data_IF_333835533892
#
_entry.id   IF_333835533892
#
_cell.length_a   1.000
_cell.length_b   1.000
_cell.length_c   1.000
_cell.angle_alpha   90.00
_cell.angle_beta   90.00
_cell.angle_gamma   90.00
#
_symmetry.space_group_name_H-M   'P 1'
#
loop_
_entity.id
_entity.type
_entity.pdbx_description
1 polymer ?
#
# COMPACT_ATOMS: atom_id res chain seq x y z
N UNK A 1 5.59 15.33 1.81
CA UNK A 1 5.90 14.39 0.68
C UNK A 1 5.75 14.99 -0.77
N UNK A 2 6.67 15.30 -1.81
CA UNK A 2 6.00 15.98 -3.08
C UNK A 2 5.67 15.22 -3.89
N UNK A 3 4.20 15.60 -4.61
CA UNK A 3 3.88 14.77 -5.50
C UNK A 3 4.36 15.19 -6.85
N UNK A 4 5.62 14.28 -7.65
CA UNK A 4 5.90 14.51 -8.55
C UNK A 4 4.91 14.63 -9.22
N UNK A 5 4.22 15.59 -10.50
CA UNK A 5 3.76 14.80 -11.45
C UNK A 5 3.83 13.37 -12.30
N UNK A 6 3.21 12.34 -11.91
CA UNK A 6 3.51 11.35 -12.39
C UNK A 6 4.41 10.52 -13.74
N UNK A 7 3.37 11.14 -14.88
CA UNK A 7 3.33 11.82 -15.71
C UNK A 7 2.64 12.59 -16.55
N UNK A 8 3.33 13.62 -17.33
CA UNK A 8 2.67 14.84 -18.40
C UNK A 8 1.40 14.11 -18.44
N UNK A 9 1.53 12.89 -19.54
CA UNK A 9 0.23 12.13 -20.16
C UNK A 9 -1.48 12.31 -19.49
N UNK A 10 -0.61 12.12 -17.82
CA UNK A 10 -1.75 11.91 -16.86
C UNK A 10 -2.87 12.96 -17.20
N UNK A 11 -2.37 14.15 -17.54
CA UNK A 11 -3.64 15.17 -18.19
C UNK A 11 -3.75 14.83 -19.37
N UNK A 12 -3.77 14.25 -20.38
CA UNK A 12 -4.37 14.05 -21.13
C UNK A 12 -5.72 12.67 -20.97
N UNK A 13 -5.65 12.31 -20.20
CA UNK A 13 -6.85 11.22 -19.74
C UNK A 13 -7.82 11.90 -19.38
N UNK A 14 -9.13 11.88 -19.50
CA UNK A 14 -10.46 12.71 -18.78
C UNK A 14 -10.60 11.33 -17.71
N UNK A 15 -11.08 11.90 -16.53
CA UNK A 15 -11.43 11.49 -15.26
C UNK A 15 -12.36 10.35 -16.26
N UNK A 16 -12.44 8.85 -15.59
CA UNK A 16 -13.47 8.52 -16.14
C UNK A 16 -15.23 8.89 -14.85
N UNK A 17 -16.11 9.16 -14.79
CA UNK A 17 -17.35 9.66 -13.91
C UNK A 17 -18.31 8.15 -14.48
N UNK A 18 -17.93 7.10 -14.78
CA UNK A 18 -18.65 6.21 -15.00
C UNK A 18 -18.98 5.44 -13.81
N UNK A 19 -20.01 4.94 -13.05
CA UNK A 19 -20.03 4.17 -11.75
C UNK A 19 -19.82 2.37 -12.58
N UNK A 20 -18.40 2.08 -12.28
CA UNK A 20 -18.30 1.03 -12.89
C UNK A 20 -18.96 -0.23 -11.80
N UNK A 21 -20.38 -0.14 -11.32
CA UNK A 21 -21.14 -0.79 -10.31
C UNK A 21 -21.09 -2.02 -11.19
N UNK A 22 -20.48 -2.74 -11.99
CA UNK A 22 -21.22 -3.94 -12.83
C UNK A 22 -20.82 -4.94 -11.61
N UNK A 23 -21.74 -6.21 -11.66
CA UNK A 23 -21.70 -7.29 -10.76
C UNK A 23 -20.31 -8.02 -10.82
N UNK A 24 -19.76 -8.08 -12.50
CA UNK A 24 -18.84 -8.96 -12.87
C UNK A 24 -17.29 -7.76 -13.03
N UNK A 25 -17.64 -6.29 -12.12
CA UNK A 25 -16.07 -5.89 -11.79
C UNK A 25 -15.45 -6.18 -10.62
N UNK A 26 -13.68 -6.52 -10.93
CA UNK A 26 -12.70 -6.31 -9.80
C UNK A 26 -12.19 -4.90 -9.65
N UNK A 27 -12.13 -4.82 -8.23
CA UNK A 27 -11.97 -3.66 -7.61
C UNK A 27 -10.24 -3.54 -7.47
N UNK A 28 -9.71 -2.48 -8.50
CA UNK A 28 -7.66 -2.95 -7.98
C UNK A 28 -7.57 -1.53 -7.35
N UNK A 29 -7.21 -2.19 -5.66
CA UNK A 29 -6.72 -0.80 -4.77
C UNK A 29 -5.25 -0.73 -4.59
N UNK A 30 -4.71 0.71 -4.65
CA UNK A 30 -3.63 0.63 -4.31
C UNK A 30 -3.19 0.44 -2.68
N UNK A 31 -2.39 -0.29 -2.09
CA UNK A 31 -2.01 -0.66 -0.96
C UNK A 31 -1.82 0.85 -0.45
N UNK A 32 -0.64 1.71 -1.02
CA UNK A 32 -0.72 2.73 -0.16
C UNK A 32 -1.87 3.92 -0.19
N UNK A 33 -2.91 3.74 -0.45
CA UNK A 33 -4.69 4.80 -0.72
C UNK A 33 -4.94 3.98 0.58
N UNK A 34 -4.67 2.56 1.27
CA UNK A 34 -5.47 1.92 2.36
C UNK A 34 -4.95 3.04 3.89
N UNK A 35 -3.56 2.90 3.74
CA UNK A 35 -2.87 3.29 4.24
C UNK A 35 -2.75 4.69 5.60
N UNK A 36 -3.60 5.36 4.18
CA UNK A 36 -4.17 6.73 4.62
C UNK A 36 -5.93 6.39 5.02
N UNK A 37 -6.48 5.91 4.39
CA UNK A 37 -8.07 4.94 4.72
C UNK A 37 -8.37 4.42 6.12
N UNK A 38 -7.34 3.61 6.12
CA UNK A 38 -7.95 2.22 7.39
C UNK A 38 -7.45 3.21 8.78
N UNK A 39 -7.67 4.13 9.46
CA UNK A 39 -7.06 4.68 10.66
C UNK A 39 -6.91 3.44 12.01
N UNK A 40 -5.66 3.05 11.86
CA UNK A 40 -5.51 2.55 12.95
C UNK A 40 -5.32 2.69 14.38
N UNK A 41 -5.87 2.36 15.42
CA UNK A 41 -6.09 2.51 16.83
C UNK A 41 -4.83 2.80 17.01
N UNK A 42 -4.43 3.12 18.53
CA UNK A 42 -3.22 3.11 19.38
C UNK A 42 -3.65 1.56 20.11
N UNK A 43 -2.52 1.11 20.52
CA UNK A 43 -2.40 -0.76 21.21
C UNK A 43 -3.07 -1.72 20.76
N UNK A 44 -3.47 -1.40 19.03
CA UNK A 44 -3.92 -2.90 18.30
C UNK A 44 -2.70 -3.02 18.05
N UNK A 45 -3.08 -4.48 18.10
CA UNK A 45 -1.93 -5.68 17.35
C UNK A 45 -1.65 -5.54 15.88
N UNK A 46 -0.91 -5.95 15.41
CA UNK A 46 -0.20 -6.24 13.92
C UNK A 46 -1.69 -7.24 12.91
N UNK A 47 -1.92 -8.01 13.86
CA UNK A 47 -2.46 -9.15 13.60
C UNK A 47 -4.29 -8.28 13.25
N UNK A 48 -4.70 -7.29 13.95
CA UNK A 48 -5.86 -6.67 14.39
C UNK A 48 -5.59 -5.63 13.24
N UNK A 49 -4.49 -4.92 12.83
CA UNK A 49 -4.50 -4.02 11.80
C UNK A 49 -5.06 -4.73 10.47
N UNK A 50 -4.35 -5.92 10.00
CA UNK A 50 -4.41 -6.82 9.14
C UNK A 50 -6.21 -6.65 8.99
N UNK A 51 -6.70 -7.28 9.76
CA UNK A 51 -8.15 -7.52 9.57
C UNK A 51 -8.86 -6.12 9.54
N UNK A 52 -8.53 -4.97 9.93
CA UNK A 52 -9.09 -4.10 9.74
C UNK A 52 -9.08 -3.57 8.27
N UNK A 53 -7.46 -3.76 7.98
CA UNK A 53 -7.44 -3.31 6.52
C UNK A 53 -8.35 -4.66 5.91
N UNK A 54 -8.18 -5.83 5.80
CA UNK A 54 -9.44 -6.80 5.33
C UNK A 54 -10.73 -6.50 5.26
N UNK A 55 -11.66 -6.25 6.26
CA UNK A 55 -12.81 -5.85 7.10
C UNK A 55 -13.28 -4.85 6.09
N UNK A 56 -12.35 -3.92 6.05
CA UNK A 56 -12.54 -2.52 5.05
C UNK A 56 -12.57 -2.51 3.93
N UNK A 57 -11.74 -3.17 2.78
CA UNK A 57 -11.83 -3.86 1.63
C UNK A 57 -12.73 -4.46 1.37
N UNK A 58 -13.23 -5.61 2.21
CA UNK A 58 -14.51 -6.53 1.57
C UNK A 58 -15.97 -5.43 2.07
N UNK A 59 -15.84 -4.60 2.71
CA UNK A 59 -16.69 -3.93 3.44
C UNK A 59 -17.10 -2.54 2.31
N UNK A 60 -15.89 -2.17 1.48
CA UNK A 60 -16.54 -0.86 0.81
C UNK A 60 -16.10 -0.95 -0.82
N UNK A 61 -15.72 -2.40 -0.86
CA UNK A 61 -15.65 -3.07 -2.35
C UNK A 61 -16.08 -4.12 -2.62
N UNK A 62 -15.52 -5.08 -3.04
CA UNK A 62 -16.12 -6.78 -2.84
C UNK A 62 -14.79 -7.22 -2.23
N UNK A 63 -14.97 -8.70 -1.66
CA UNK A 63 -14.34 -9.71 -1.33
C UNK A 63 -13.38 -10.12 -2.55
N UNK A 64 -13.48 -10.02 -3.88
CA UNK A 64 -13.17 -10.37 -4.80
C UNK A 64 -11.79 -9.22 -5.42
N UNK A 65 -11.79 -8.11 -4.37
CA UNK A 65 -10.86 -6.69 -4.70
C UNK A 65 -9.46 -7.44 -4.43
N UNK A 66 -8.88 -7.13 -5.75
CA UNK A 66 -7.30 -6.86 -5.22
C UNK A 66 -6.79 -5.57 -4.83
N UNK A 67 -5.58 -6.30 -3.96
CA UNK A 67 -4.83 -5.10 -3.30
C UNK A 67 -3.75 -4.62 -3.68
N UNK A 68 -2.99 -4.22 -3.94
CA UNK A 68 -1.76 -3.90 -4.80
C UNK A 68 -0.38 -2.81 -3.97
N UNK A 69 0.57 -3.50 -3.32
CA UNK A 69 1.38 -2.85 -2.53
C UNK A 69 2.83 -2.62 -3.31
N UNK A 70 3.14 -1.40 -3.89
CA UNK A 70 4.11 -1.11 -5.35
C UNK A 70 5.12 -1.10 -4.15
N UNK A 71 6.53 -1.85 -4.46
CA UNK A 71 7.88 -1.73 -4.57
C UNK A 71 8.39 -2.36 -3.34
N UNK A 72 7.77 -3.44 -3.05
CA UNK A 72 8.56 -4.42 -3.07
C UNK A 72 9.10 -5.40 -4.08
N UNK A 73 10.61 -5.68 -4.14
CA UNK A 73 11.11 -6.50 -5.24
C UNK A 73 10.55 -8.08 -5.08
N UNK A 74 10.18 -8.73 -5.54
CA UNK A 74 10.63 -10.11 -5.62
C UNK A 74 11.60 -10.58 -5.02
N UNK A 75 12.32 -10.51 -6.25
CA UNK A 75 13.59 -10.78 -6.46
C UNK A 75 14.78 -9.00 -6.37
N UNK A 76 15.40 -9.11 -4.93
CA UNK A 76 16.51 -7.95 -5.12
C UNK A 76 17.39 -7.57 -6.17
N UNK A 77 17.73 -8.64 -6.85
CA UNK A 77 18.56 -8.64 -8.03
C UNK A 77 17.70 -7.88 -8.82
N UNK A 78 16.51 -7.20 -9.30
CA UNK A 78 15.49 -6.56 -10.05
C UNK A 78 15.75 -4.88 -9.87
N UNK A 79 16.81 -4.63 -10.53
CA UNK A 79 16.97 -3.11 -10.83
C UNK A 79 16.03 -2.10 -11.14
N UNK A 80 15.26 -1.62 -9.79
CA UNK A 80 14.38 -0.92 -9.96
C UNK A 80 14.71 0.38 -9.15
N UNK A 81 13.75 1.43 -9.91
CA UNK A 81 14.33 2.86 -9.31
C UNK A 81 14.28 2.77 -7.56
N UNK A 82 13.28 2.36 -7.22
CA UNK A 82 12.96 1.97 -5.62
C UNK A 82 14.81 1.01 -5.02
N UNK A 83 15.43 0.01 -5.79
CA UNK A 83 16.07 -0.77 -4.98
C UNK A 83 17.52 0.68 -5.23
N UNK A 84 17.47 0.97 -6.29
CA UNK A 84 18.90 1.78 -6.45
C UNK A 84 18.55 3.05 -5.08
N UNK A 85 17.50 3.53 -4.80
CA UNK A 85 17.03 4.75 -3.48
C UNK A 85 17.01 3.83 -2.35
N UNK A 86 17.20 2.29 -2.55
CA UNK A 86 17.23 1.90 -1.23
C UNK A 86 18.62 1.40 -0.82
N UNK A 87 19.46 0.62 -1.72
CA UNK A 87 20.70 0.84 -1.75
C UNK A 87 21.28 2.04 -1.33
N UNK A 88 21.11 3.20 -1.83
CA UNK A 88 21.54 4.50 -1.47
C UNK A 88 21.57 4.46 0.18
N UNK A 89 20.50 4.50 0.68
CA UNK A 89 19.90 4.91 2.05
C UNK A 89 20.53 4.05 2.88
N UNK A 90 21.24 2.53 2.58
CA UNK A 90 21.17 1.51 3.22
C UNK A 90 22.86 1.32 3.16
N UNK A 91 23.07 2.12 2.25
CA UNK A 91 24.67 2.76 2.44
C UNK A 91 25.22 3.71 3.28
N UNK A 92 24.33 4.28 4.21
CA UNK A 92 24.74 5.35 4.93
C UNK A 92 24.35 5.06 6.84
N UNK A 93 23.00 4.38 6.79
CA UNK A 93 23.36 3.30 8.00
C UNK A 93 22.07 2.22 7.61
N UNK A 94 22.28 1.27 8.74
CA UNK A 94 21.40 0.02 8.47
C UNK A 94 20.24 -0.01 9.40
N UNK A 95 19.01 0.26 8.87
CA UNK A 95 18.12 0.02 10.08
C UNK A 95 18.21 -1.84 10.69
N UNK A 96 17.85 -1.91 12.09
CA UNK A 96 17.85 -2.93 12.45
C UNK A 96 16.55 -3.84 11.83
N UNK A 97 16.73 -5.21 10.89
CA UNK A 97 15.26 -6.07 10.36
C UNK A 97 14.48 -5.57 11.63
N UNK A 98 13.15 -5.76 11.45
CA UNK A 98 12.02 -5.41 12.21
C UNK A 98 11.24 -6.78 11.76
N UNK A 99 11.12 -7.65 12.25
CA UNK A 99 10.16 -8.91 12.05
C UNK A 99 8.91 -8.34 12.85
N UNK A 100 7.53 -8.68 12.47
CA UNK A 100 6.85 -8.31 13.00
C UNK A 100 6.21 -9.60 13.76
N UNK A 101 5.68 -9.88 14.86
CA UNK A 101 4.47 -10.86 15.00
C UNK A 101 3.22 -10.82 15.07
N UNK A 102 2.44 -11.43 14.69
CA UNK A 102 0.93 -10.53 14.92
C UNK A 102 0.45 -10.23 16.29
N UNK A 103 1.05 -10.60 17.57
CA UNK A 103 0.68 -10.07 18.75
C UNK A 103 1.84 -9.03 18.83
N UNK A 104 2.32 -8.59 18.33
CA UNK A 104 3.24 -7.02 18.28
C UNK A 104 2.08 -5.72 18.01
N UNK A 105 2.39 -5.53 19.37
CA UNK A 105 1.47 -4.20 19.55
C UNK A 105 1.88 -3.11 18.99
N UNK A 106 1.68 -2.38 18.23
CA UNK A 106 2.11 -0.77 17.53
C UNK A 106 2.45 0.35 18.86
N UNK A 107 3.85 0.23 18.34
CA UNK A 107 4.35 1.20 19.78
C UNK A 107 4.58 2.52 18.94
N UNK A 108 4.06 2.85 17.92
CA UNK A 108 4.69 4.81 17.31
C UNK A 108 3.66 5.09 16.54
N UNK A 109 2.98 6.37 16.85
CA UNK A 109 2.06 7.23 16.67
C UNK A 109 2.26 7.22 15.04
#
# INVERSE_FOLDING_TARGET
MRKGTKSSLYKAFKPCTRDFNDESGVYIIDGGYLLHRVIRKRGSTFSSICDNYVTYVCTKYKSTALVIFYGYPENETVGCTKCAEWARRTQKQMSSEVMFDETMIRTVS
#
